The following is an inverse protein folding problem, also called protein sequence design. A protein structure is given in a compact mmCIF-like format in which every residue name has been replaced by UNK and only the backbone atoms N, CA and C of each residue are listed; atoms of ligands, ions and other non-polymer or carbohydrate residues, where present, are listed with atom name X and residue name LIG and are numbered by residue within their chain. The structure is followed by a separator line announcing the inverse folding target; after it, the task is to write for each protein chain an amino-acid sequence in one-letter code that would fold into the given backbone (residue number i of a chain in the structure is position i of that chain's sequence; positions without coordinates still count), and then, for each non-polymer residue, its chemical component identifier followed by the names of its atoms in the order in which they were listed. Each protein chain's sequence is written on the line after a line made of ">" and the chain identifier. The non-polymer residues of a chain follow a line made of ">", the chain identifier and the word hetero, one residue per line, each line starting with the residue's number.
data_IF_263789484611
#
_entry.id   IF_263789484611
#
_cell.length_a   1.000
_cell.length_b   1.000
_cell.length_c   1.000
_cell.angle_alpha   90.00
_cell.angle_beta   90.00
_cell.angle_gamma   90.00
#
_symmetry.space_group_name_H-M   'P 1'
#
loop_
_entity.id
_entity.type
_entity.pdbx_description
1 polymer ?
#
# COMPACT_ATOMS: atom_id res chain seq x y z
N UNK A 1 -8.67 0.22 -7.40
CA UNK A 1 -7.88 0.02 -7.88
C UNK A 1 -6.47 -0.77 -7.91
N UNK A 2 -5.39 -0.55 -8.77
CA UNK A 2 -4.27 -1.47 -8.85
C UNK A 2 -3.40 -1.47 -7.37
N UNK A 3 -3.03 -2.18 -7.43
CA UNK A 3 -2.13 -1.84 -6.15
C UNK A 3 -1.24 -0.86 -5.60
N UNK A 4 -0.55 -0.55 -6.38
CA UNK A 4 0.02 0.92 -6.00
C UNK A 4 -0.66 2.08 -5.76
N UNK A 5 -1.71 1.80 -6.66
CA UNK A 5 -2.84 3.38 -6.30
C UNK A 5 -2.75 2.99 -5.10
N UNK A 6 -3.62 2.34 -4.77
CA UNK A 6 -3.98 1.61 -3.53
C UNK A 6 -3.27 2.14 -2.40
N UNK A 7 -2.50 1.96 -2.21
CA UNK A 7 -1.24 2.00 -1.13
C UNK A 7 -1.13 3.78 -1.25
N UNK A 8 -1.00 4.31 -2.12
CA UNK A 8 -0.60 5.67 -2.29
C UNK A 8 -1.78 6.06 -1.87
N UNK A 9 -3.25 5.93 -2.45
CA UNK A 9 -4.37 6.30 -1.51
C UNK A 9 -4.13 6.33 0.04
N UNK A 10 -4.14 5.43 0.13
CA UNK A 10 -4.13 5.34 1.64
C UNK A 10 -3.34 6.37 2.81
N UNK A 11 -2.30 6.10 2.35
CA UNK A 11 -0.51 6.92 2.65
C UNK A 11 -0.85 8.15 2.77
N UNK A 12 -1.61 9.02 1.71
CA UNK A 12 -1.88 9.98 1.17
C UNK A 12 -3.51 10.67 2.32
N UNK A 13 -4.22 9.61 2.43
CA UNK A 13 -5.37 9.96 3.03
C UNK A 13 -4.83 9.93 4.64
N UNK A 14 -4.34 8.82 5.42
CA UNK A 14 -3.94 8.86 6.53
C UNK A 14 -3.00 9.73 6.75
N UNK A 15 -1.83 10.32 5.92
CA UNK A 15 -1.30 11.45 6.29
C UNK A 15 -0.25 11.02 7.26
N UNK A 16 0.35 9.88 7.24
CA UNK A 16 0.93 9.06 8.20
C UNK A 16 2.27 8.36 7.99
N UNK A 17 2.89 7.49 8.29
CA UNK A 17 3.53 6.12 8.40
C UNK A 17 3.27 5.03 9.04
N UNK A 18 2.70 4.04 7.99
CA UNK A 18 1.83 3.08 7.84
C UNK A 18 2.36 1.56 7.96
N UNK A 19 2.38 0.53 8.35
CA UNK A 19 3.02 -0.64 8.48
C UNK A 19 1.92 -1.02 7.07
N UNK A 20 2.95 -2.02 6.55
CA UNK A 20 1.89 -3.07 5.33
C UNK A 20 0.61 -3.11 5.68
N UNK A 21 0.63 -3.81 6.69
CA UNK A 21 -0.69 -4.68 7.25
C UNK A 21 -2.08 -3.53 7.22
N UNK A 22 -1.77 -2.87 7.83
CA UNK A 22 -2.72 -1.32 7.74
C UNK A 22 -2.75 -1.05 7.00
N UNK A 23 -1.87 -0.58 5.60
CA UNK A 23 -2.56 -0.30 4.58
C UNK A 23 -3.00 -1.08 3.96
N UNK A 24 -2.97 -2.48 4.02
CA UNK A 24 -3.73 -3.84 3.51
C UNK A 24 -4.98 -3.51 3.91
N UNK A 25 -5.30 -3.64 5.26
CA UNK A 25 -6.40 -3.50 5.98
C UNK A 25 -7.51 -2.26 5.35
N UNK A 26 -6.72 -0.66 5.90
CA UNK A 26 -7.77 -0.23 5.18
C UNK A 26 -7.92 0.11 3.30
N UNK A 27 -7.03 -0.64 2.57
CA UNK A 27 -7.46 -0.93 1.59
C UNK A 27 -8.53 -1.46 1.01
N UNK A 28 -8.79 -2.62 1.90
CA UNK A 28 -9.70 -4.10 1.53
C UNK A 28 -10.89 -2.85 2.45
N UNK A 29 -10.86 -2.34 3.44
CA UNK A 29 -12.18 -1.30 4.46
C UNK A 29 -12.37 -0.88 3.16
N UNK A 30 -11.71 0.35 2.17
CA UNK A 30 -12.42 1.33 1.89
C UNK A 30 -12.20 0.71 0.26
N UNK A 31 -12.73 -0.27 0.21
CA UNK A 31 -13.25 -1.08 -1.51
C UNK A 31 -11.88 -0.57 -1.89
N UNK A 32 -10.42 -0.23 -2.18
CA UNK A 32 -9.82 0.32 -2.86
C UNK A 32 -9.59 -1.14 -3.63
N UNK A 33 -9.27 -2.13 -2.43
CA UNK A 33 -8.84 -3.81 -3.36
C UNK A 33 -9.96 -4.50 -2.82
N UNK A 34 -9.92 -5.45 -4.11
CA UNK A 34 -11.23 -6.05 -3.72
C UNK A 34 -11.13 -7.90 -3.94
N UNK A 35 -10.57 -8.49 -2.96
CA UNK A 35 -9.99 -9.90 -2.73
C UNK A 35 -11.03 -10.81 -3.41
N UNK A 36 -12.13 -10.37 -4.05
CA UNK A 36 -12.65 -11.75 -5.04
C UNK A 36 -12.49 -10.98 -6.35
N UNK A 37 -11.83 -9.80 -6.66
CA UNK A 37 -11.09 -10.09 -8.13
C UNK A 37 -9.80 -9.61 -8.21
N UNK A 38 -9.31 -9.66 -7.11
CA UNK A 38 -7.35 -9.70 -7.19
C UNK A 38 -7.11 -10.36 -6.66
N UNK A 39 -6.33 -11.28 -6.88
CA UNK A 39 -5.45 -12.45 -6.09
C UNK A 39 -4.07 -11.76 -5.92
N UNK A 40 -3.88 -13.02 -4.36
CA UNK A 40 -2.70 -12.53 -3.67
C UNK A 40 -2.48 -11.34 -3.13
N UNK A 41 -3.46 -10.85 -2.19
CA UNK A 41 -3.40 -9.71 -1.67
C UNK A 41 -1.91 -8.81 -1.35
N UNK A 42 -1.94 -9.48 -0.34
CA UNK A 42 -0.46 -9.66 0.44
C UNK A 42 0.09 -9.13 -0.15
N UNK A 43 0.60 -10.28 -1.37
CA UNK A 43 2.46 -10.25 -2.21
C UNK A 43 2.14 -9.43 -3.18
N UNK A 44 1.03 -8.79 -3.71
CA UNK A 44 1.03 -8.11 -4.90
C UNK A 44 1.30 -6.94 -4.17
N UNK A 45 0.65 -6.30 -2.95
CA UNK A 45 0.46 -5.06 -2.19
C UNK A 45 2.38 -5.15 -1.48
N UNK A 46 2.95 -5.83 -1.75
CA UNK A 46 4.10 -6.02 -0.97
C UNK A 46 5.19 -5.49 -1.98
N UNK A 47 4.86 -6.08 -3.34
CA UNK A 47 5.39 -5.73 -4.45
C UNK A 47 5.32 -4.21 -5.13
N UNK A 48 4.30 -3.82 -4.81
CA UNK A 48 3.74 -2.33 -5.42
C UNK A 48 4.15 -1.80 -4.66
N UNK A 49 4.47 -1.95 -3.07
CA UNK A 49 5.12 -0.76 -2.49
C UNK A 49 6.91 -0.94 -2.79
N UNK A 50 7.06 -2.23 -2.44
CA UNK A 50 8.49 -1.89 -3.43
C UNK A 50 8.79 -1.59 -4.52
N UNK A 51 7.91 -1.54 -5.35
CA UNK A 51 7.95 -0.61 -6.59
C UNK A 51 7.69 0.96 -6.54
N UNK A 52 7.02 0.79 -5.90
CA UNK A 52 6.74 2.68 -5.44
C UNK A 52 8.08 3.39 -4.86
N UNK A 53 8.42 2.67 -3.77
CA UNK A 53 9.77 2.75 -3.35
C UNK A 53 10.89 3.11 -4.01
N UNK A 54 11.25 2.11 -5.46
CA UNK A 54 12.32 2.52 -6.08
C UNK A 54 12.01 3.35 -7.20
N UNK A 55 10.37 3.70 -7.48
CA UNK A 55 10.05 5.17 -8.28
C UNK A 55 10.35 6.14 -7.24
N UNK A 56 10.54 6.30 -5.69
CA UNK A 56 10.14 7.82 -5.51
C UNK A 56 9.08 8.02 -4.98
N UNK A 57 7.96 7.19 -5.05
CA UNK A 57 6.18 7.54 -5.05
C UNK A 57 6.32 7.20 -2.94
N UNK A 58 6.86 6.50 -2.39
CA UNK A 58 7.04 6.50 -1.21
C UNK A 58 8.51 6.04 -0.46
N UNK A 59 9.03 6.16 0.75
CA UNK A 59 9.48 5.73 1.59
C UNK A 59 9.61 4.60 2.66
N UNK A 60 10.31 3.45 2.19
CA UNK A 60 10.37 2.41 3.47
C UNK A 60 11.39 2.84 5.25
N UNK A 61 10.64 3.28 5.77
CA UNK A 61 11.09 3.42 7.00
C UNK A 61 11.87 2.73 7.72
N UNK A 62 11.57 1.90 8.01
CA UNK A 62 11.84 0.34 8.65
C UNK A 62 11.35 -0.91 7.99
N UNK A 63 11.40 -1.70 8.74
CA UNK A 63 10.76 -2.82 8.45
C UNK A 63 9.32 -3.20 8.20
N UNK A 64 8.52 -2.88 6.94
CA UNK A 64 7.49 -2.98 6.38
C UNK A 64 6.70 -1.80 6.79
N UNK A 65 7.55 -0.49 6.86
CA UNK A 65 6.95 0.55 7.12
C UNK A 65 6.79 1.65 6.60
N UNK A 66 5.70 2.27 5.70
CA UNK A 66 5.92 3.05 4.35
C UNK A 66 5.30 4.44 4.54
N UNK A 67 5.84 5.39 4.33
CA UNK A 67 4.92 6.96 4.27
C UNK A 67 5.27 7.57 2.61
N UNK A 68 4.57 8.39 2.54
CA UNK A 68 4.98 9.12 1.07
C UNK A 68 5.72 9.51 0.83
N UNK A 69 6.65 10.00 -0.66
CA UNK A 69 7.99 10.60 -0.31
C UNK A 69 7.76 11.81 -0.27
#
# INVERSE_FOLDING_TARGET
>A
MEFQEAAVAVLREEGAPLHWTVIQDLALKRGYLDPFTQRDIRRNLLAALAGAARAGRVRKLEKGVYELA
#
